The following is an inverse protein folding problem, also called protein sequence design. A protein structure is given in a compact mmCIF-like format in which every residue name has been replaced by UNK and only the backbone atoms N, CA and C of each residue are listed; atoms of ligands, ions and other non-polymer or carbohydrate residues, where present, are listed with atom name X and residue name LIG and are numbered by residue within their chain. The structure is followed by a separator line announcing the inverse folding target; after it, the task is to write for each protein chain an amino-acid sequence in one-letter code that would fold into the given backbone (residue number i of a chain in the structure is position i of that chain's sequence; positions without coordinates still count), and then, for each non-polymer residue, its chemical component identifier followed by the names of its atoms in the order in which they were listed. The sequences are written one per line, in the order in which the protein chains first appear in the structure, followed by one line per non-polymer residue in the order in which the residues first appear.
data_IF_274789367870
#
_entry.id   IF_274789367870
#
_cell.length_a   1.000
_cell.length_b   1.000
_cell.length_c   1.000
_cell.angle_alpha   90.00
_cell.angle_beta   90.00
_cell.angle_gamma   90.00
#
_symmetry.space_group_name_H-M   'P 1'
#
loop_
_entity.id
_entity.type
_entity.pdbx_description
1 polymer ?
#
# COMPACT_ATOMS: atom_id res chain seq x y z
N UNK A 1 28.26 -25.26 -12.89
CA UNK A 1 27.14 -23.42 -12.21
C UNK A 1 26.20 -24.00 -12.08
N UNK A 2 25.45 -24.40 -10.73
CA UNK A 2 23.89 -24.85 -10.89
C UNK A 2 23.43 -23.80 -10.83
N UNK A 3 22.36 -24.19 -11.79
CA UNK A 3 20.55 -23.53 -11.81
C UNK A 3 20.05 -23.78 -10.32
N UNK A 4 19.85 -22.98 -9.99
CA UNK A 4 19.45 -22.38 -8.39
C UNK A 4 17.52 -22.31 -8.76
N UNK A 5 17.12 -22.96 -8.14
CA UNK A 5 15.15 -23.31 -8.19
C UNK A 5 15.10 -21.63 -7.17
N UNK A 6 14.43 -20.90 -7.64
CA UNK A 6 14.20 -20.28 -6.59
C UNK A 6 12.81 -20.61 -5.58
N UNK A 7 13.23 -20.59 -4.65
CA UNK A 7 11.82 -20.37 -3.72
C UNK A 7 11.18 -19.57 -3.80
N UNK A 8 9.77 -20.28 -3.23
CA UNK A 8 8.71 -18.85 -3.56
C UNK A 8 8.82 -18.10 -2.23
N UNK A 9 9.52 -18.82 -0.85
CA UNK A 9 9.41 -18.03 -0.02
C UNK A 9 10.83 -16.87 0.05
N UNK A 10 11.99 -16.94 -0.69
CA UNK A 10 12.58 -15.90 -0.58
C UNK A 10 12.14 -14.40 -1.12
N UNK A 11 12.06 -14.19 0.21
CA UNK A 11 11.59 -12.51 0.31
C UNK A 11 12.69 -11.36 -0.42
N UNK A 12 13.81 -12.41 -0.46
CA UNK A 12 14.95 -11.55 -1.53
C UNK A 12 14.16 -11.23 -2.93
N UNK A 13 13.72 -11.81 -3.60
CA UNK A 13 13.15 -12.56 -4.51
C UNK A 13 11.79 -11.82 -5.43
N UNK A 14 11.15 -11.58 -3.87
CA UNK A 14 9.77 -10.88 -4.45
C UNK A 14 10.12 -9.14 -3.99
N UNK A 15 11.02 -8.69 -4.08
CA UNK A 15 11.30 -7.10 -4.18
C UNK A 15 12.46 -6.68 -5.33
N UNK A 16 12.21 -6.79 -6.43
CA UNK A 16 12.98 -6.32 -7.70
C UNK A 16 11.99 -4.71 -7.85
N UNK A 17 11.01 -4.13 -6.94
CA UNK A 17 11.30 -2.58 -6.43
C UNK A 17 13.11 -2.34 -6.66
N UNK A 18 13.82 -2.18 -7.42
CA UNK A 18 14.89 -1.02 -7.32
C UNK A 18 14.82 -0.10 -6.54
N UNK A 19 15.59 -0.44 -5.94
CA UNK A 19 15.60 0.49 -4.19
C UNK A 19 16.11 1.76 -4.76
N UNK A 20 16.78 2.31 -6.08
CA UNK A 20 16.94 3.29 -6.55
C UNK A 20 16.38 3.54 -8.07
N UNK A 21 14.75 3.44 -7.89
CA UNK A 21 13.94 4.01 -8.50
C UNK A 21 14.40 5.26 -8.72
N UNK A 22 13.56 5.92 -10.29
CA UNK A 22 14.07 7.15 -11.16
C UNK A 22 12.97 8.33 -10.44
N UNK A 23 13.46 9.18 -10.03
CA UNK A 23 13.14 10.71 -9.14
C UNK A 23 12.15 11.26 -10.29
N UNK A 24 10.81 11.31 -10.60
CA UNK A 24 10.11 11.85 -11.32
C UNK A 24 9.56 12.99 -11.09
N UNK A 25 9.76 13.82 -9.46
CA UNK A 25 9.28 14.47 -8.54
C UNK A 25 10.14 14.41 -7.54
N UNK A 26 10.22 15.73 -7.07
CA UNK A 26 10.69 16.56 -5.95
C UNK A 26 10.15 17.69 -5.74
N UNK A 27 9.73 17.99 -4.13
CA UNK A 27 9.59 19.34 -3.91
C UNK A 27 10.11 19.66 -2.27
N UNK A 28 10.29 20.75 -2.00
CA UNK A 28 10.10 20.71 -0.31
C UNK A 28 8.90 20.51 0.34
N UNK A 29 9.08 19.81 1.17
CA UNK A 29 8.03 19.45 2.59
C UNK A 29 7.28 20.73 2.94
N UNK A 30 6.03 20.81 2.67
CA UNK A 30 5.25 21.82 3.85
C UNK A 30 4.85 21.52 5.14
N UNK A 31 5.77 20.55 5.72
CA UNK A 31 5.19 20.07 7.02
C UNK A 31 6.55 20.47 7.66
N UNK A 32 7.85 20.13 7.31
CA UNK A 32 9.28 19.90 6.95
C UNK A 32 9.99 20.62 6.51
N UNK A 33 10.20 21.86 6.75
CA UNK A 33 11.15 22.94 5.99
C UNK A 33 12.62 22.35 5.36
N UNK A 34 13.28 21.82 6.17
CA UNK A 34 14.24 20.75 5.69
C UNK A 34 14.17 18.97 4.98
N UNK A 35 12.55 19.31 4.89
CA UNK A 35 12.76 17.71 4.23
C UNK A 35 12.20 18.16 2.54
N UNK A 36 12.48 16.94 1.87
CA UNK A 36 12.22 16.87 0.80
C UNK A 36 10.85 15.92 -0.02
N UNK A 37 10.13 16.23 -0.10
CA UNK A 37 9.22 14.71 -1.07
C UNK A 37 9.48 14.83 -2.22
N UNK A 38 10.07 13.36 -2.61
CA UNK A 38 10.31 12.77 -3.73
C UNK A 38 9.06 11.38 -3.96
N UNK A 39 8.97 11.76 -5.52
CA UNK A 39 7.94 10.55 -6.00
C UNK A 39 9.03 9.82 -6.99
N UNK A 40 9.36 8.50 -6.81
CA UNK A 40 10.37 7.87 -7.56
C UNK A 40 9.42 6.31 -8.32
N UNK A 41 10.03 6.52 -9.29
CA UNK A 41 8.88 5.89 -10.53
C UNK A 41 10.14 4.29 -10.54
N UNK A 42 9.20 3.31 -10.77
CA UNK A 42 10.00 2.26 -10.70
C UNK A 42 9.62 1.50 -12.01
N UNK A 43 9.77 -0.01 -12.33
CA UNK A 43 9.50 -1.02 -13.16
C UNK A 43 8.04 -1.27 -12.75
N UNK A 44 7.66 -1.43 -14.17
CA UNK A 44 6.02 -2.00 -14.20
C UNK A 44 4.86 -0.63 -13.74
N UNK A 45 5.46 -0.03 -13.48
CA UNK A 45 4.49 1.40 -12.88
C UNK A 45 4.07 1.36 -11.63
N UNK A 46 5.15 1.40 -11.02
CA UNK A 46 5.35 1.15 -9.54
C UNK A 46 5.97 2.48 -9.01
N UNK A 47 5.06 3.18 -7.91
CA UNK A 47 5.55 4.48 -7.24
C UNK A 47 5.94 4.26 -6.02
N UNK A 48 7.23 4.91 -5.38
CA UNK A 48 6.88 5.18 -4.25
C UNK A 48 7.19 6.97 -3.94
N UNK A 49 6.46 7.23 -2.89
CA UNK A 49 6.43 8.38 -2.34
C UNK A 49 7.03 8.54 -0.84
N UNK A 50 8.11 9.01 -0.88
CA UNK A 50 9.37 9.66 0.05
C UNK A 50 9.18 10.75 0.75
N UNK A 51 9.78 10.69 2.06
CA UNK A 51 10.63 12.10 2.39
C UNK A 51 11.62 11.85 3.18
N UNK A 52 12.35 12.97 2.05
CA UNK A 52 14.13 12.92 2.36
C UNK A 52 14.37 14.16 3.14
N UNK A 53 14.86 13.31 4.27
CA UNK A 53 15.44 14.34 5.37
C UNK A 53 16.59 14.68 5.34
N UNK A 54 17.29 15.63 5.96
CA UNK A 54 18.49 16.66 6.15
C UNK A 54 19.31 15.34 6.21
N UNK A 55 20.52 15.56 4.95
CA UNK A 55 21.39 14.32 4.88
C UNK A 55 21.17 13.38 3.94
N UNK A 56 19.88 13.54 2.96
CA UNK A 56 19.73 12.19 1.94
C UNK A 56 19.52 11.44 2.19
N UNK A 57 18.93 11.07 4.09
CA UNK A 57 18.42 9.50 4.20
C UNK A 57 16.90 10.16 3.86
N UNK A 58 16.03 9.27 3.23
CA UNK A 58 14.61 9.18 2.76
C UNK A 58 13.98 7.87 3.27
N UNK A 59 12.50 8.41 4.42
CA UNK A 59 11.86 7.37 4.35
C UNK A 59 10.35 7.13 3.63
N UNK A 60 10.60 5.88 3.01
CA UNK A 60 9.31 5.53 2.27
C UNK A 60 8.00 5.48 3.25
N UNK A 61 6.50 6.36 2.47
CA UNK A 61 5.49 6.38 3.00
C UNK A 61 4.60 5.61 2.43
N UNK A 62 4.82 5.42 0.89
CA UNK A 62 3.46 4.65 0.14
C UNK A 62 4.30 4.27 -1.23
N UNK A 63 4.04 3.14 -1.37
CA UNK A 63 4.22 2.43 -2.37
C UNK A 63 2.29 2.36 -3.24
N UNK A 64 2.61 2.80 -4.34
CA UNK A 64 1.80 2.44 -5.63
C UNK A 64 2.08 1.98 -6.86
N UNK A 65 1.22 1.31 -7.75
CA UNK A 65 1.57 1.17 -8.79
C UNK A 65 0.21 2.09 -9.59
N UNK A 66 0.81 2.35 -10.18
CA UNK A 66 -0.60 3.41 -11.51
C UNK A 66 -0.62 2.38 -12.63
N UNK A 67 -2.01 2.76 -12.98
CA UNK A 67 -2.65 2.30 -14.59
C UNK A 67 -2.04 2.97 -15.18
N UNK A 68 -2.06 3.00 -16.71
CA UNK A 68 -1.87 3.53 -17.85
C UNK A 68 -2.24 5.34 -17.34
N UNK A 69 -3.36 5.74 -17.38
CA UNK A 69 -3.95 6.78 -16.90
C UNK A 69 -3.46 7.70 -15.68
N UNK A 70 -2.51 7.68 -14.96
CA UNK A 70 -2.33 8.18 -13.58
C UNK A 70 -2.80 7.84 -12.40
N UNK A 71 -3.85 6.74 -12.42
CA UNK A 71 -4.86 5.90 -11.13
C UNK A 71 -4.02 5.18 -10.84
N UNK A 72 -4.13 5.31 -9.17
CA UNK A 72 -3.98 4.40 -8.66
C UNK A 72 -4.09 2.57 -9.15
N UNK A 73 -3.57 1.91 -9.31
CA UNK A 73 -4.07 0.03 -9.43
C UNK A 73 -4.06 -0.03 -7.82
N UNK A 74 -5.51 0.12 -7.29
CA UNK A 74 -6.00 -0.88 -6.13
C UNK A 74 -5.97 -2.05 -5.65
N UNK A 75 -6.14 -3.04 -6.76
CA UNK A 75 -5.65 -4.50 -6.21
C UNK A 75 -3.87 -4.50 -6.21
N UNK A 76 -3.19 -3.92 -6.63
CA UNK A 76 -1.91 -3.81 -6.31
C UNK A 76 -1.27 -3.60 -5.34
N UNK A 77 -0.97 -4.47 -4.52
CA UNK A 77 -0.44 -4.25 -2.78
C UNK A 77 1.23 -4.99 -3.14
N UNK A 78 1.84 -3.72 -2.71
CA UNK A 78 3.52 -3.87 -2.80
C UNK A 78 3.33 -4.95 -1.22
N UNK A 79 3.57 -4.52 -0.44
CA UNK A 79 3.07 -5.32 1.38
C UNK A 79 2.90 -6.31 1.31
N UNK A 80 3.33 -7.53 1.68
CA UNK A 80 3.38 -8.73 2.34
C UNK A 80 2.20 -8.67 3.49
N UNK A 81 2.43 -7.84 4.48
CA UNK A 81 1.96 -7.46 5.63
C UNK A 81 0.35 -7.13 5.02
N UNK A 82 0.43 -5.87 4.26
CA UNK A 82 -0.95 -5.50 3.76
C UNK A 82 -1.81 -6.35 3.53
N UNK A 83 -1.72 -6.89 2.65
CA UNK A 83 -1.95 -8.29 1.90
C UNK A 83 -2.82 -9.28 2.96
N UNK A 84 -2.12 -9.62 4.00
CA UNK A 84 -2.38 -10.51 5.12
C UNK A 84 -3.61 -9.67 6.21
N UNK A 85 -3.19 -8.74 6.12
CA UNK A 85 -4.62 -8.01 7.16
C UNK A 85 -5.44 -7.32 6.31
N UNK A 86 -5.65 -7.86 5.04
CA UNK A 86 -6.71 -7.32 4.21
C UNK A 86 -7.79 -8.79 4.23
N UNK A 87 -6.91 -10.29 4.48
CA UNK A 87 -7.13 -11.08 4.11
C UNK A 87 -7.79 -11.52 5.25
N UNK A 88 -7.18 -11.61 6.27
CA UNK A 88 -7.69 -11.63 7.43
C UNK A 88 -8.60 -10.92 7.97
N UNK A 89 -8.57 -9.87 7.72
CA UNK A 89 -10.02 -8.83 7.99
C UNK A 89 -11.40 -9.56 7.05
N UNK A 90 -11.05 -10.05 5.90
CA UNK A 90 -12.50 -9.96 5.03
C UNK A 90 -13.00 -11.42 5.69
N UNK A 91 -11.87 -12.26 6.68
CA UNK A 91 -12.61 -13.74 6.60
C UNK A 91 -13.18 -13.60 7.80
N UNK A 92 -12.57 -12.87 8.68
CA UNK A 92 -13.41 -12.29 9.61
C UNK A 92 -14.75 -11.61 9.63
N UNK A 93 -15.01 -10.86 8.49
CA UNK A 93 -16.09 -9.95 8.51
C UNK A 93 -16.95 -11.16 7.49
N UNK A 94 -16.62 -11.99 6.96
CA UNK A 94 -17.43 -13.25 6.01
C UNK A 94 -18.12 -14.06 7.65
N UNK A 95 -17.20 -14.66 8.26
CA UNK A 95 -17.53 -15.23 9.85
C UNK A 95 -18.73 -14.44 10.19
N UNK A 96 -18.51 -13.76 10.44
CA UNK A 96 -19.35 -12.54 11.86
C UNK A 96 -20.69 -12.36 10.97
N UNK A 97 -20.44 -12.09 9.89
CA UNK A 97 -21.91 -12.15 8.98
C UNK A 97 -22.46 -13.52 8.84
N UNK A 98 -21.96 -15.03 8.89
CA UNK A 98 -22.45 -16.24 8.50
C UNK A 98 -23.07 -16.81 9.88
N UNK A 99 -22.27 -16.25 11.02
CA UNK A 99 -23.02 -16.13 12.10
C UNK A 99 -24.09 -15.21 12.81
N UNK A 100 -24.68 -14.72 12.02
CA UNK A 100 -25.34 -13.54 12.15
C UNK A 100 -25.33 -12.35 13.37
N UNK A 101 -23.70 -12.27 13.29
CA UNK A 101 -23.63 -10.93 14.38
C UNK A 101 -23.13 -9.79 13.32
N UNK A 102 -23.11 -10.21 12.07
CA UNK A 102 -23.58 -8.74 11.43
C UNK A 102 -24.99 -8.38 10.39
N UNK A 103 -25.88 -7.81 10.65
CA UNK A 103 -26.84 -7.65 9.63
C UNK A 103 -26.12 -7.44 8.36
N UNK A 104 -26.76 -7.73 7.28
CA UNK A 104 -26.27 -8.22 6.19
C UNK A 104 -26.28 -7.10 5.30
N UNK A 105 -27.40 -6.19 5.70
CA UNK A 105 -28.48 -5.20 4.80
C UNK A 105 -26.99 -3.83 5.17
N UNK A 106 -26.45 -4.05 6.55
CA UNK A 106 -25.41 -2.66 6.94
C UNK A 106 -24.42 -2.52 6.22
N UNK A 107 -23.98 -1.26 6.08
CA UNK A 107 -22.71 -0.95 5.20
C UNK A 107 -21.15 -1.22 6.35
N UNK A 108 -20.29 -1.76 6.01
CA UNK A 108 -19.28 -1.91 7.13
C UNK A 108 -18.63 -0.64 6.96
N UNK A 109 -18.42 -0.70 8.68
CA UNK A 109 -17.76 0.32 9.06
C UNK A 109 -16.56 0.33 9.84
N UNK A 110 -15.75 0.53 8.97
CA UNK A 110 -13.91 0.35 9.21
C UNK A 110 -13.21 2.05 9.57
N UNK A 111 -12.36 1.22 11.10
CA UNK A 111 -11.91 2.33 11.52
C UNK A 111 -10.39 1.81 11.47
N UNK A 112 -9.46 2.87 10.68
CA UNK A 112 -8.33 2.79 10.61
C UNK A 112 -7.28 3.97 11.38
N UNK A 113 -6.53 2.82 12.41
CA UNK A 113 -5.80 3.65 13.36
C UNK A 113 -4.19 3.70 12.38
N UNK A 114 -3.96 4.91 12.18
CA UNK A 114 -3.36 5.18 11.05
C UNK A 114 -3.12 4.76 9.56
N UNK A 115 -3.37 6.10 8.70
CA UNK A 115 -3.40 6.17 7.47
C UNK A 115 -2.63 5.48 6.89
N UNK A 116 -1.45 5.54 7.10
CA UNK A 116 -0.06 5.50 6.47
C UNK A 116 -0.17 6.01 5.17
N UNK A 117 -0.12 5.25 4.08
CA UNK A 117 -0.29 5.64 2.39
C UNK A 117 -1.35 5.67 2.07
N UNK A 118 -2.21 5.22 2.71
CA UNK A 118 -3.53 5.10 2.41
C UNK A 118 -4.08 3.83 1.70
N UNK A 119 -3.19 2.47 1.18
CA UNK A 119 -3.01 1.97 0.72
C UNK A 119 -3.94 0.84 1.00
N UNK A 120 -4.26 0.46 2.40
CA UNK A 120 -5.14 -0.30 2.96
C UNK A 120 -6.68 0.13 2.78
N UNK A 121 -6.64 1.51 3.24
CA UNK A 121 -7.98 1.96 3.25
C UNK A 121 -8.62 2.07 1.50
N UNK A 122 -7.63 2.02 0.51
CA UNK A 122 -7.64 2.32 -0.69
C UNK A 122 -8.29 0.82 -1.26
N UNK A 123 -7.84 -0.35 -0.97
CA UNK A 123 -7.71 -1.80 -0.81
C UNK A 123 -9.65 -2.23 -0.37
N UNK A 124 -9.63 -1.73 0.88
CA UNK A 124 -11.24 -1.73 1.73
C UNK A 124 -11.96 -1.32 0.36
N UNK A 125 -12.01 0.23 -0.09
CA UNK A 125 -12.99 0.42 -0.43
C UNK A 125 -13.64 -0.25 -2.14
N UNK A 126 -12.33 -0.61 -2.46
CA UNK A 126 -12.71 -1.32 -3.68
C UNK A 126 -13.03 -2.31 -3.72
N UNK A 127 -12.36 -2.99 -2.46
CA UNK A 127 -13.44 -4.68 -2.21
C UNK A 127 -15.02 -4.32 -1.68
N UNK A 128 -14.69 -3.50 -0.50
CA UNK A 128 -16.21 -3.51 0.05
C UNK A 128 -16.81 -1.83 -0.85
N UNK A 129 -17.34 -1.36 -1.73
CA UNK A 129 -17.96 0.00 -1.89
C UNK A 129 -18.72 0.46 -1.22
N UNK A 130 -19.50 -0.14 -0.82
CA UNK A 130 -20.57 0.77 0.23
C UNK A 130 -20.08 0.71 1.74
N UNK A 131 -18.93 0.56 2.00
CA UNK A 131 -17.89 0.50 3.32
C UNK A 131 -17.83 2.34 3.79
N UNK A 132 -18.25 2.29 4.92
CA UNK A 132 -17.73 3.57 5.80
C UNK A 132 -16.66 3.49 6.31
N UNK A 133 -15.84 4.20 6.23
CA UNK A 133 -14.43 4.28 6.26
C UNK A 133 -13.59 5.61 7.02
N UNK A 134 -13.37 5.59 8.16
CA UNK A 134 -12.82 6.63 8.90
C UNK A 134 -11.05 6.03 9.10
N UNK A 135 -10.30 7.23 8.84
CA UNK A 135 -9.28 7.10 9.35
C UNK A 135 -8.49 8.07 10.28
N UNK A 136 -7.68 7.88 10.96
CA UNK A 136 -6.98 8.74 12.39
C UNK A 136 -5.82 8.33 12.39
#
# INVERSE_FOLDING_TARGET
NGYRFNDPADWRSAHLWSTTGKVIFSQPSSVSPNCEVEVREHLDGWRTLRFILPGGQGSVQSIHRLKGAGTCDEQAIANEYLKTTAAATLAALGACRQEGGLEMEQPLRLLFLGLGGGTLASLFAHLCPDSQMIAV
#
